data_IF_829001194062
#
_entry.id   IF_829001194062
#
_cell.length_a   1.000
_cell.length_b   1.000
_cell.length_c   1.000
_cell.angle_alpha   90.00
_cell.angle_beta   90.00
_cell.angle_gamma   90.00
#
_symmetry.space_group_name_H-M   'P 1'
#
loop_
_entity.id
_entity.type
_entity.pdbx_description
1 polymer ?
#
# COMPACT_ATOMS: atom_id res chain seq x y z
N UNK A 1 -13.79 1.42 27.02
CA UNK A 1 -13.35 0.97 25.52
C UNK A 1 -12.20 0.86 25.22
N UNK A 2 -11.77 -0.30 24.46
CA UNK A 2 -9.80 -0.69 23.91
C UNK A 2 -9.63 0.57 23.87
N UNK A 3 -8.16 0.91 24.51
CA UNK A 3 -7.39 1.61 23.97
C UNK A 3 -6.75 1.25 22.69
N UNK A 4 -6.81 2.07 21.50
CA UNK A 4 -5.94 1.99 20.32
C UNK A 4 -4.42 2.93 20.10
N UNK A 5 -3.72 1.95 20.59
CA UNK A 5 -2.48 2.34 20.35
C UNK A 5 -2.08 2.42 18.95
N UNK A 6 -1.85 3.38 18.15
CA UNK A 6 -1.23 3.91 17.16
C UNK A 6 -0.19 4.47 17.03
N UNK A 7 0.60 4.87 18.12
CA UNK A 7 1.97 5.66 18.10
C UNK A 7 3.37 5.20 17.59
N UNK A 8 3.54 5.44 17.16
CA UNK A 8 5.10 4.82 16.00
C UNK A 8 6.03 5.74 16.71
N UNK A 9 6.02 6.60 17.88
CA UNK A 9 7.11 7.18 19.19
C UNK A 9 7.62 6.08 19.93
N UNK A 10 9.02 6.33 20.07
CA UNK A 10 9.55 5.14 20.65
C UNK A 10 9.44 3.72 20.30
N UNK A 11 8.93 3.21 18.93
CA UNK A 11 9.32 2.21 19.01
C UNK A 11 10.50 2.23 18.05
N UNK A 12 10.83 0.64 18.13
CA UNK A 12 11.69 0.50 17.02
C UNK A 12 11.26 -0.42 15.55
N UNK A 13 11.84 0.83 14.57
CA UNK A 13 11.17 0.35 13.36
C UNK A 13 12.81 -0.27 12.20
N UNK A 14 12.81 -1.77 11.80
CA UNK A 14 13.71 -2.09 10.84
C UNK A 14 12.86 -1.73 10.04
N UNK A 15 13.73 -1.08 9.16
CA UNK A 15 13.74 -0.80 7.53
C UNK A 15 14.60 -1.10 6.16
N UNK A 16 14.27 -2.17 5.35
CA UNK A 16 15.74 -3.11 5.07
C UNK A 16 15.10 -2.35 3.46
N UNK A 17 16.57 -2.20 2.94
CA UNK A 17 16.60 -1.38 1.47
C UNK A 17 16.76 0.11 1.56
N UNK A 18 17.30 0.68 3.04
CA UNK A 18 17.24 2.05 3.24
C UNK A 18 17.72 2.78 2.63
N UNK A 19 18.86 1.98 1.86
CA UNK A 19 20.06 2.95 1.36
C UNK A 19 19.47 2.93 -0.09
N UNK A 20 18.11 2.75 -0.79
CA UNK A 20 17.62 3.29 -1.85
C UNK A 20 16.42 4.62 -1.34
N UNK A 21 15.45 5.13 -2.49
CA UNK A 21 14.74 6.08 -2.39
C UNK A 21 13.43 5.82 -1.50
N UNK A 22 12.51 4.61 -1.95
CA UNK A 22 11.58 4.59 -0.87
C UNK A 22 11.83 4.18 0.76
N UNK A 23 13.12 3.12 0.68
CA UNK A 23 13.18 2.72 1.74
C UNK A 23 14.28 3.81 2.52
N UNK A 24 14.71 4.94 2.02
CA UNK A 24 15.23 6.09 2.92
C UNK A 24 14.37 7.26 3.58
N UNK A 25 13.12 7.03 2.42
CA UNK A 25 12.04 8.25 2.74
C UNK A 25 11.11 7.54 3.89
N UNK A 26 10.93 6.28 4.15
CA UNK A 26 10.25 5.40 4.97
C UNK A 26 10.63 5.75 6.47
N UNK A 27 12.53 5.83 6.24
CA UNK A 27 13.48 5.76 7.64
C UNK A 27 13.22 7.48 8.52
N UNK A 28 13.30 8.27 7.37
CA UNK A 28 13.13 10.00 7.18
C UNK A 28 11.61 9.76 8.75
N UNK A 29 10.75 9.61 7.52
CA UNK A 29 9.45 10.11 7.86
C UNK A 29 9.16 9.43 9.23
N UNK A 30 9.47 7.63 9.91
CA UNK A 30 9.45 6.83 10.89
C UNK A 30 10.24 8.22 11.89
N UNK A 31 11.56 8.62 11.85
CA UNK A 31 12.57 9.09 12.55
C UNK A 31 11.70 10.61 12.43
N UNK A 32 11.26 11.38 12.31
CA UNK A 32 10.29 12.38 12.40
C UNK A 32 9.25 12.14 13.24
N UNK A 33 8.52 11.34 13.04
CA UNK A 33 7.44 10.76 14.14
C UNK A 33 8.09 9.94 15.31
N UNK A 34 9.26 9.97 15.97
CA UNK A 34 9.58 9.52 16.56
C UNK A 34 10.26 8.11 16.98
N UNK A 35 10.26 7.50 16.09
CA UNK A 35 10.62 5.93 15.97
C UNK A 35 12.25 5.51 16.26
N UNK A 36 12.62 4.85 16.96
CA UNK A 36 13.89 3.89 16.72
C UNK A 36 14.25 3.38 15.52
N UNK A 37 15.38 3.56 15.02
CA UNK A 37 15.54 2.80 13.93
C UNK A 37 16.91 1.44 13.68
N UNK A 38 16.36 0.84 12.91
CA UNK A 38 17.30 -0.11 12.54
C UNK A 38 17.51 -0.39 11.19
N UNK A 39 18.67 0.04 10.04
CA UNK A 39 18.30 0.44 8.63
C UNK A 39 19.51 -0.11 8.12
N UNK A 40 18.85 -1.17 7.07
CA UNK A 40 19.50 -1.81 6.07
C UNK A 40 19.79 -1.42 4.91
N UNK A 41 21.09 -2.27 4.39
CA UNK A 41 21.46 -1.66 2.86
C UNK A 41 22.02 -3.28 2.36
N UNK A 42 22.28 -3.09 1.22
CA UNK A 42 22.44 -4.62 0.46
C UNK A 42 23.89 -5.18 0.42
N UNK A 43 24.85 -4.33 0.15
CA UNK A 43 26.04 -4.49 0.23
C UNK A 43 26.99 -3.41 0.74
N UNK A 44 28.59 -3.37 1.26
CA UNK A 44 29.71 -2.45 1.80
C UNK A 44 29.75 -1.27 0.46
N UNK A 45 28.96 -1.60 -0.74
CA UNK A 45 28.87 -0.59 -1.58
C UNK A 45 27.91 0.42 -1.77
N UNK A 46 26.68 0.19 -0.35
CA UNK A 46 26.07 0.97 -0.30
C UNK A 46 25.89 1.31 1.03
N UNK A 47 26.43 1.47 1.95
CA UNK A 47 26.73 1.55 3.72
C UNK A 47 27.07 2.81 3.54
N UNK A 48 27.92 3.94 2.70
CA UNK A 48 27.80 5.26 2.93
C UNK A 48 26.54 5.94 2.68
N UNK A 49 25.87 5.30 2.15
CA UNK A 49 24.57 5.64 1.59
C UNK A 49 23.65 5.58 3.03
N UNK A 50 23.25 4.51 3.67
CA UNK A 50 22.76 4.68 5.19
C UNK A 50 23.46 5.04 6.16
N UNK A 51 24.52 5.14 6.38
CA UNK A 51 25.28 6.15 7.17
C UNK A 51 25.26 7.37 7.12
N UNK A 52 25.21 7.77 6.00
CA UNK A 52 25.09 9.77 5.67
C UNK A 52 23.74 9.86 6.13
N UNK A 53 22.53 8.64 5.53
CA UNK A 53 21.21 8.90 5.97
C UNK A 53 21.22 8.78 7.88
N UNK A 54 21.30 7.93 8.03
CA UNK A 54 21.84 7.74 9.72
C UNK A 54 22.15 8.80 10.45
N UNK A 55 23.35 9.69 10.23
CA UNK A 55 23.85 11.01 10.67
C UNK A 55 22.94 11.95 10.06
N UNK A 56 22.50 12.31 9.13
CA UNK A 56 21.11 13.67 8.74
C UNK A 56 20.54 13.37 9.38
N UNK A 57 19.68 12.10 10.22
CA UNK A 57 18.60 12.19 10.83
C UNK A 57 19.54 12.39 12.47
N UNK A 58 20.02 11.77 12.77
CA UNK A 58 20.70 12.14 14.28
C UNK A 58 21.05 13.60 14.61
N UNK A 59 21.35 14.52 13.00
CA UNK A 59 21.29 15.60 13.29
C UNK A 59 20.29 16.56 13.28
N UNK A 60 19.05 16.34 13.08
CA UNK A 60 17.98 16.53 12.47
C UNK A 60 16.87 16.59 13.88
N UNK A 61 17.29 16.37 15.21
CA UNK A 61 16.71 16.37 16.28
C UNK A 61 18.28 16.33 17.76
N UNK A 62 17.20 17.34 18.63
CA UNK A 62 18.31 16.99 19.61
C UNK A 62 18.10 15.75 20.76
N UNK A 63 17.17 15.12 20.51
CA UNK A 63 16.43 13.73 21.05
C UNK A 63 17.83 12.93 20.56
N UNK A 64 18.19 11.48 21.12
CA UNK A 64 18.66 10.66 21.42
C UNK A 64 17.93 9.73 20.49
N UNK A 65 17.86 10.02 19.75
CA UNK A 65 16.57 8.37 18.63
C UNK A 65 18.07 7.70 18.28
N UNK A 66 17.42 6.40 19.23
CA UNK A 66 19.03 5.36 18.05
C UNK A 66 18.55 4.90 17.03
N UNK A 67 19.54 4.94 15.94
CA UNK A 67 19.62 4.67 15.05
C UNK A 67 20.65 4.11 14.32
N UNK A 68 20.46 2.46 13.63
CA UNK A 68 21.81 1.83 13.78
C UNK A 68 21.96 0.98 11.58
N UNK A 69 23.20 1.05 11.49
CA UNK A 69 23.03 0.30 10.15
C UNK A 69 23.55 -0.49 9.90
N UNK A 70 23.10 -1.64 8.99
CA UNK A 70 23.19 -2.91 9.17
C UNK A 70 23.64 -4.02 7.68
N UNK A 71 24.61 -3.85 7.25
CA UNK A 71 25.05 -4.54 5.49
C UNK A 71 24.14 -5.65 5.88
N UNK A 72 23.39 -6.18 4.68
CA UNK A 72 22.08 -7.62 4.90
C UNK A 72 22.36 -8.09 3.37
N UNK A 73 22.57 -9.47 2.98
CA UNK A 73 22.09 -9.55 1.48
C UNK A 73 20.75 -10.37 2.25
N UNK A 74 20.03 -10.05 1.65
CA UNK A 74 18.56 -10.26 1.78
C UNK A 74 17.78 -11.86 1.07
N UNK A 75 19.12 -12.14 0.19
CA UNK A 75 18.89 -13.73 -0.35
C UNK A 75 19.64 -14.70 0.66
N UNK A 76 20.09 -14.37 2.16
CA UNK A 76 20.54 -15.29 2.82
C UNK A 76 19.97 -15.21 4.07
N UNK A 77 19.34 -16.67 4.61
CA UNK A 77 19.01 -16.52 5.81
C UNK A 77 19.61 -16.57 6.98
N UNK A 78 20.97 -16.99 6.75
CA UNK A 78 21.90 -16.37 7.85
C UNK A 78 22.48 -15.28 8.09
N UNK A 79 22.69 -14.76 7.21
CA UNK A 79 22.36 -13.15 7.31
C UNK A 79 21.69 -12.52 7.56
N UNK A 80 20.01 -12.58 7.68
CA UNK A 80 18.56 -11.96 7.92
C UNK A 80 18.79 -12.58 9.81
N UNK A 81 18.97 -14.25 10.07
CA UNK A 81 19.24 -14.26 11.40
C UNK A 81 20.21 -13.39 12.45
N UNK A 82 21.44 -12.84 11.96
CA UNK A 82 22.29 -12.15 12.07
C UNK A 82 21.75 -11.14 12.42
N UNK A 83 21.51 -10.49 11.33
CA UNK A 83 20.55 -8.77 11.61
C UNK A 83 19.85 -8.84 12.91
N UNK A 84 19.04 -10.14 13.22
CA UNK A 84 18.21 -9.82 14.48
C UNK A 84 19.18 -9.81 15.63
N UNK A 85 20.38 -11.04 15.47
CA UNK A 85 20.84 -10.58 16.58
C UNK A 85 21.36 -9.46 16.87
N UNK A 86 21.94 -8.34 16.17
CA UNK A 86 22.47 -7.13 16.04
C UNK A 86 21.96 -6.35 16.67
N UNK A 87 20.58 -6.54 16.01
CA UNK A 87 19.89 -5.32 16.10
C UNK A 87 19.52 -5.95 17.82
N UNK A 88 19.01 -6.89 18.62
CA UNK A 88 18.73 -7.24 19.95
C UNK A 88 19.91 -6.87 20.66
N UNK A 89 21.11 -6.95 20.42
CA UNK A 89 22.31 -6.56 21.04
C UNK A 89 22.64 -4.97 21.23
N UNK A 90 22.14 -4.43 19.89
CA UNK A 90 22.39 -3.06 19.72
C UNK A 90 21.41 -1.96 20.61
N UNK A 91 19.68 -2.36 20.39
CA UNK A 91 18.66 -1.60 20.35
C UNK A 91 17.98 -2.44 22.21
N UNK A 92 18.63 -3.61 22.49
CA UNK A 92 17.94 -4.23 23.68
C UNK A 92 16.65 -4.81 23.30
N UNK A 93 16.53 -4.99 22.17
CA UNK A 93 14.81 -5.67 21.75
C UNK A 93 14.83 -5.61 20.41
N UNK A 94 13.54 -6.77 20.24
CA UNK A 94 13.16 -7.08 18.47
C UNK A 94 12.27 -6.14 18.00
N UNK A 95 12.64 -5.62 16.63
CA UNK A 95 12.03 -4.65 16.08
C UNK A 95 10.22 -4.33 16.50
N UNK A 96 9.56 -3.29 16.45
CA UNK A 96 8.23 -3.48 16.69
C UNK A 96 6.84 -3.36 15.40
N UNK A 97 7.98 -2.83 14.82
CA UNK A 97 7.77 -2.25 13.09
C UNK A 97 8.55 -2.59 12.10
N UNK A 98 8.16 -2.83 11.22
CA UNK A 98 8.71 -3.91 10.43
C UNK A 98 8.44 -3.36 8.64
N UNK A 99 9.31 -2.58 8.28
CA UNK A 99 9.08 -2.18 6.49
C UNK A 99 9.90 -3.03 5.82
N UNK A 100 9.15 -3.99 5.12
CA UNK A 100 9.98 -4.70 4.33
C UNK A 100 9.56 -4.20 3.04
N UNK A 101 11.02 -3.35 2.40
CA UNK A 101 11.38 -2.64 1.59
C UNK A 101 12.04 -2.92 0.74
N UNK A 102 13.25 -3.76 0.78
CA UNK A 102 13.99 -4.25 0.04
C UNK A 102 13.69 -5.42 -0.89
N UNK A 103 14.28 -5.22 -2.13
CA UNK A 103 13.66 -5.86 -3.37
C UNK A 103 14.22 -5.28 -4.59
N UNK A 104 14.41 -6.24 -5.57
CA UNK A 104 15.00 -5.77 -7.08
C UNK A 104 14.34 -6.37 -8.25
N UNK A 105 14.46 -6.29 -9.17
CA UNK A 105 13.74 -6.23 -10.59
C UNK A 105 14.43 -7.41 -11.12
N UNK A 106 15.78 -7.90 -11.07
CA UNK A 106 16.23 -8.86 -11.46
C UNK A 106 17.67 -8.69 -11.44
N UNK A 107 18.84 -9.28 -11.96
CA UNK A 107 20.22 -9.09 -11.16
C UNK A 107 20.86 -7.80 -11.58
N UNK A 108 21.18 -7.25 -10.76
CA UNK A 108 22.05 -5.50 -11.28
C UNK A 108 20.55 -4.91 -11.21
N UNK A 109 19.26 -5.14 -10.44
CA UNK A 109 18.41 -4.21 -10.43
C UNK A 109 17.79 -4.16 -12.14
N UNK A 110 17.97 -4.60 -12.89
CA UNK A 110 17.82 -4.44 -14.36
C UNK A 110 16.50 -5.69 -14.07
N UNK A 111 15.46 -4.81 -14.89
CA UNK A 111 14.34 -5.57 -15.55
C UNK A 111 14.44 -6.47 -16.54
N UNK A 112 13.88 -7.63 -16.74
CA UNK A 112 13.51 -8.22 -18.00
C UNK A 112 12.13 -8.60 -18.38
N UNK A 113 11.53 -7.98 -18.94
CA UNK A 113 10.06 -8.46 -19.21
C UNK A 113 9.34 -9.76 -20.16
N UNK A 114 10.66 -10.01 -20.63
CA UNK A 114 10.34 -10.90 -21.05
C UNK A 114 11.21 -12.54 -20.94
N UNK A 115 9.87 -13.68 -20.78
CA UNK A 115 10.27 -15.11 -19.85
C UNK A 115 11.25 -15.66 -20.65
N UNK A 116 11.66 -15.71 -21.83
CA UNK A 116 12.72 -16.56 -22.72
C UNK A 116 14.03 -15.76 -22.25
N UNK A 117 14.18 -14.52 -21.34
CA UNK A 117 15.79 -14.23 -21.11
C UNK A 117 15.44 -14.02 -19.91
N UNK A 118 14.76 -14.43 -19.38
CA UNK A 118 14.69 -15.08 -17.15
C UNK A 118 15.34 -16.38 -16.84
N UNK A 119 16.72 -16.38 -16.64
CA UNK A 119 17.11 -17.90 -16.39
C UNK A 119 16.35 -18.53 -15.16
N UNK A 120 16.59 -19.31 -14.45
CA UNK A 120 16.04 -20.34 -13.25
C UNK A 120 16.90 -19.45 -12.19
N UNK A 121 17.93 -19.20 -12.36
CA UNK A 121 19.16 -18.74 -11.35
C UNK A 121 18.78 -17.08 -10.90
N UNK A 122 17.96 -16.59 -12.01
CA UNK A 122 17.79 -14.69 -11.89
C UNK A 122 16.11 -15.22 -11.31
N UNK A 123 15.28 -15.96 -11.67
CA UNK A 123 13.87 -16.21 -11.07
C UNK A 123 14.50 -16.66 -9.35
N UNK A 124 14.91 -17.68 -9.02
CA UNK A 124 15.28 -17.96 -7.66
C UNK A 124 15.77 -16.28 -6.90
N UNK A 125 17.10 -15.53 -7.25
CA UNK A 125 17.40 -14.75 -6.93
C UNK A 125 16.53 -13.97 -6.54
N UNK A 126 15.25 -13.33 -7.34
CA UNK A 126 14.49 -12.29 -7.13
C UNK A 126 13.00 -12.94 -6.40
N UNK A 127 12.94 -14.54 -6.61
CA UNK A 127 11.89 -14.64 -5.37
C UNK A 127 12.72 -14.68 -3.88
N UNK A 128 13.88 -15.11 -3.38
CA UNK A 128 14.52 -15.09 -2.52
C UNK A 128 14.70 -13.91 -1.87
N UNK A 129 14.92 -12.57 -2.71
CA UNK A 129 15.30 -11.28 -1.82
C UNK A 129 13.70 -10.57 -1.79
N UNK A 130 12.83 -10.65 -2.65
CA UNK A 130 11.62 -9.97 -2.70
C UNK A 130 10.40 -10.87 -1.63
N UNK A 131 10.60 -11.94 -1.81
CA UNK A 131 9.40 -12.99 -0.86
C UNK A 131 9.85 -13.17 0.00
N UNK A 132 10.91 -13.95 -0.22
CA UNK A 132 11.41 -15.12 1.00
C UNK A 132 11.93 -14.66 2.20
N UNK A 133 13.13 -13.29 2.01
CA UNK A 133 13.29 -12.28 2.85
C UNK A 133 11.86 -12.19 3.99
N UNK A 134 10.98 -11.45 2.73
CA UNK A 134 9.79 -10.81 4.04
C UNK A 134 9.62 -12.05 4.53
N UNK A 135 9.30 -13.14 4.21
CA UNK A 135 8.83 -14.33 5.20
C UNK A 135 9.44 -14.27 6.42
N UNK A 136 10.91 -14.72 6.33
CA UNK A 136 11.99 -14.20 7.18
C UNK A 136 11.92 -13.49 8.33
N UNK A 137 11.97 -12.48 7.65
CA UNK A 137 11.62 -10.94 8.33
C UNK A 137 10.64 -11.35 9.40
N UNK A 138 8.96 -11.90 8.86
CA UNK A 138 8.36 -12.05 9.51
C UNK A 138 8.31 -12.77 10.40
N UNK A 139 9.08 -14.22 10.02
CA UNK A 139 9.21 -15.06 11.23
C UNK A 139 9.68 -14.79 12.40
N UNK A 140 10.93 -14.20 12.27
CA UNK A 140 11.61 -13.39 13.62
C UNK A 140 10.97 -12.49 14.14
N UNK A 141 10.35 -11.25 13.36
CA UNK A 141 9.67 -10.35 14.16
C UNK A 141 8.68 -10.45 14.87
N UNK A 142 7.84 -11.30 14.67
CA UNK A 142 6.27 -11.96 15.04
C UNK A 142 5.96 -12.42 16.46
N UNK A 143 7.12 -13.28 16.90
CA UNK A 143 7.10 -13.67 18.22
C UNK A 143 6.65 -12.68 19.29
N UNK A 144 8.03 -11.60 19.17
CA UNK A 144 7.96 -10.23 19.85
C UNK A 144 6.95 -10.15 19.86
N UNK A 145 6.19 -9.66 18.31
CA UNK A 145 4.89 -8.23 17.98
C UNK A 145 3.68 -9.48 18.83
N UNK A 146 3.60 -10.24 18.40
CA UNK A 146 2.69 -11.15 19.47
C UNK A 146 2.75 -11.31 20.71
N UNK A 147 3.71 -11.46 21.72
CA UNK A 147 3.90 -11.60 22.71
C UNK A 147 3.60 -10.13 23.92
N UNK A 148 4.02 -9.34 23.11
CA UNK A 148 3.24 -7.69 23.40
C UNK A 148 2.25 -7.30 23.15
N UNK A 149 1.36 -8.11 22.71
CA UNK A 149 -0.01 -7.76 21.86
C UNK A 149 -0.02 -6.54 20.87
N UNK A 150 1.50 -6.58 20.33
CA UNK A 150 1.43 -5.10 19.81
C UNK A 150 2.55 -5.17 18.22
N UNK A 151 2.26 -5.13 17.33
CA UNK A 151 3.30 -4.73 15.83
C UNK A 151 2.56 -4.42 14.65
N UNK A 152 3.30 -3.60 14.27
CA UNK A 152 2.99 -3.19 12.46
C UNK A 152 3.84 -3.72 11.31
N UNK A 153 3.46 -4.28 10.33
CA UNK A 153 4.15 -4.66 8.91
C UNK A 153 3.81 -3.96 8.27
N UNK A 154 4.74 -3.87 7.08
CA UNK A 154 4.31 -3.40 5.58
C UNK A 154 5.04 -3.92 4.66
N UNK A 155 4.53 -4.38 3.93
CA UNK A 155 5.44 -4.70 2.73
C UNK A 155 5.57 -3.50 1.53
N UNK A 156 6.19 -3.61 1.25
CA UNK A 156 6.59 -2.71 -0.67
C UNK A 156 6.33 -3.61 -1.33
N UNK A 157 5.43 -3.96 -1.38
CA UNK A 157 4.69 -4.68 -2.77
C UNK A 157 4.91 -3.87 -4.22
N UNK A 158 4.39 -4.09 -5.33
CA UNK A 158 4.54 -3.14 -6.47
C UNK A 158 2.68 -3.64 -7.04
N UNK A 159 2.60 -2.73 -7.79
CA UNK A 159 1.08 -2.77 -9.14
C UNK A 159 1.78 -4.07 -10.10
N UNK A 160 2.71 -4.17 -10.17
CA UNK A 160 3.38 -5.54 -10.72
C UNK A 160 2.66 -7.15 -10.33
N UNK A 161 1.96 -7.28 -8.89
CA UNK A 161 1.70 -8.34 -8.00
C UNK A 161 0.27 -8.62 -8.71
N UNK A 162 -0.45 -7.66 -9.13
CA UNK A 162 -1.62 -7.91 -10.55
C UNK A 162 -1.60 -8.71 -11.89
N UNK A 163 -0.02 -9.05 -12.24
CA UNK A 163 0.32 -9.63 -13.50
C UNK A 163 0.81 -8.57 -14.47
N UNK A 164 0.46 -6.81 -14.36
CA UNK A 164 1.01 -6.39 -14.73
C UNK A 164 2.34 -6.11 -14.73
N UNK A 165 2.81 -4.47 -15.55
CA UNK A 165 4.15 -3.88 -15.41
C UNK A 165 5.27 -4.43 -16.42
N UNK A 166 6.19 -3.20 -16.31
CA UNK A 166 7.72 -3.88 -17.00
C UNK A 166 8.94 -4.66 -16.87
N UNK A 167 8.47 -5.15 -15.81
CA UNK A 167 9.60 -5.90 -14.75
C UNK A 167 10.17 -7.70 -15.33
N UNK A 168 9.16 -8.21 -15.56
CA UNK A 168 8.99 -9.64 -15.75
C UNK A 168 8.29 -9.99 -14.88
N UNK A 169 7.95 -11.58 -15.09
CA UNK A 169 7.24 -12.59 -14.41
C UNK A 169 7.78 -13.01 -12.91
N UNK A 170 8.73 -13.38 -13.02
CA UNK A 170 9.75 -13.57 -11.33
C UNK A 170 9.16 -12.24 -11.16
N UNK A 171 9.64 -10.95 -11.05
CA UNK A 171 9.21 -9.68 -10.24
C UNK A 171 7.58 -9.87 -9.89
N UNK A 172 6.77 -10.05 -10.91
CA UNK A 172 5.55 -9.83 -10.43
C UNK A 172 4.89 -11.20 -9.73
N UNK A 173 5.53 -12.31 -9.81
CA UNK A 173 5.30 -13.65 -8.61
C UNK A 173 5.78 -13.36 -7.51
N UNK A 174 7.03 -12.95 -7.30
CA UNK A 174 7.61 -12.26 -6.20
C UNK A 174 6.56 -11.29 -5.47
N UNK A 175 6.17 -10.46 -5.84
CA UNK A 175 5.03 -9.32 -5.28
C UNK A 175 3.97 -10.02 -5.08
N UNK A 176 3.21 -10.56 -6.25
CA UNK A 176 1.81 -11.30 -5.62
C UNK A 176 1.86 -12.24 -4.50
N UNK A 177 3.00 -12.85 -4.44
CA UNK A 177 3.31 -13.90 -3.16
C UNK A 177 3.49 -13.13 -2.06
N UNK A 178 4.07 -11.85 -1.95
CA UNK A 178 3.88 -11.01 -0.54
C UNK A 178 2.84 -10.46 -0.14
N UNK A 179 1.97 -10.46 -1.16
CA UNK A 179 0.57 -10.29 -0.92
C UNK A 179 -0.46 -11.45 -0.30
N UNK A 180 -0.69 -11.85 -0.52
CA UNK A 180 -0.54 -13.50 -0.55
C UNK A 180 -0.10 -13.66 0.90
N UNK A 181 1.29 -13.82 1.53
CA UNK A 181 1.35 -13.66 2.96
C UNK A 181 0.65 -13.03 3.49
N UNK A 182 0.95 -11.64 3.15
CA UNK A 182 0.34 -10.60 4.45
C UNK A 182 -0.98 -10.42 4.52
N UNK A 183 -1.66 -11.20 3.60
CA UNK A 183 -3.33 -11.72 3.77
C UNK A 183 -3.68 -12.75 4.76
N UNK A 184 -2.63 -13.50 4.53
CA UNK A 184 -2.73 -14.86 5.54
C UNK A 184 -2.37 -14.41 6.65
N UNK A 185 -1.16 -13.43 6.97
CA UNK A 185 -0.26 -13.18 8.13
C UNK A 185 -1.65 -12.64 8.83
N UNK A 186 -2.02 -11.56 8.23
CA UNK A 186 -3.31 -10.45 9.08
C UNK A 186 -4.47 -11.15 9.69
N UNK A 187 -5.10 -11.92 8.92
CA UNK A 187 -6.16 -12.90 9.66
C UNK A 187 -5.79 -13.60 10.72
N UNK A 188 -4.21 -14.09 10.58
CA UNK A 188 -3.92 -14.88 11.72
C UNK A 188 -3.58 -14.54 13.25
N UNK A 189 -2.95 -13.06 12.90
CA UNK A 189 -2.61 -12.71 14.05
C UNK A 189 -3.27 -10.86 14.41
N UNK A 190 -4.48 -11.03 14.16
CA UNK A 190 -5.10 -10.08 14.24
C UNK A 190 -5.18 -9.65 15.57
N UNK A 191 -5.75 -11.00 16.31
CA UNK A 191 -6.16 -10.80 17.56
C UNK A 191 -5.41 -10.53 18.92
N UNK A 192 -3.38 -10.86 17.89
CA UNK A 192 -2.86 -10.87 18.50
C UNK A 192 -2.25 -9.13 18.58
N UNK A 193 -3.11 -8.12 18.31
CA UNK A 193 -2.71 -7.19 18.01
C UNK A 193 -1.48 -6.71 16.84
N UNK A 194 -1.19 -7.69 16.08
CA UNK A 194 -0.15 -7.62 15.51
C UNK A 194 -1.12 -7.18 14.06
N UNK A 195 -0.71 -5.68 13.15
CA UNK A 195 -1.07 -5.44 11.76
C UNK A 195 -0.54 -5.84 10.40
N UNK A 196 -1.19 -6.04 9.53
CA UNK A 196 0.63 -6.63 8.44
C UNK A 196 -0.78 -6.20 7.17
N UNK A 197 0.47 -5.35 6.63
CA UNK A 197 -0.40 -4.41 5.15
C UNK A 197 0.38 -4.43 4.23
N UNK A 198 0.31 -4.33 2.73
CA UNK A 198 0.67 -3.92 1.46
C UNK A 198 0.99 -2.45 0.87
N UNK A 199 2.02 -1.90 0.73
CA UNK A 199 2.03 -0.50 -0.55
C UNK A 199 2.13 -1.05 -1.65
N UNK A 200 1.56 -1.15 -2.79
CA UNK A 200 2.04 -1.37 -4.01
C UNK A 200 2.18 -0.33 -5.01
N UNK A 201 3.64 0.53 -4.74
CA UNK A 201 3.77 1.44 -5.59
C UNK A 201 3.64 0.62 -7.48
N UNK A 202 3.88 1.91 -8.10
CA UNK A 202 3.83 2.14 -9.64
C UNK A 202 5.11 2.67 -10.34
N UNK A 203 4.84 3.80 -10.82
CA UNK A 203 6.57 4.59 -11.18
C UNK A 203 6.71 5.49 -10.01
N UNK A 204 7.80 5.21 -9.78
CA UNK A 204 8.42 6.05 -8.09
C UNK A 204 9.87 6.38 -8.81
N UNK A 205 10.07 7.94 -8.96
CA UNK A 205 11.25 8.48 -9.58
C UNK A 205 12.19 8.15 -8.35
N UNK A 206 13.52 8.69 -8.91
CA UNK A 206 14.51 8.96 -7.66
C UNK A 206 14.50 7.25 -6.69
N UNK A 207 14.83 6.23 -7.22
CA UNK A 207 14.73 5.17 -7.35
C UNK A 207 16.22 4.21 -8.02
N UNK A 208 16.35 3.57 -7.17
CA UNK A 208 17.60 2.69 -8.14
C UNK A 208 16.85 1.66 -9.51
N UNK A 209 15.71 1.48 -9.16
CA UNK A 209 15.07 1.07 -10.32
C UNK A 209 14.64 2.22 -11.45
N UNK A 210 14.11 3.27 -11.25
CA UNK A 210 13.49 4.18 -12.01
C UNK A 210 14.22 5.60 -11.55
N UNK A 211 15.39 5.97 -11.92
CA UNK A 211 15.96 7.16 -11.71
C UNK A 211 15.13 8.48 -11.86
N UNK A 212 15.25 8.11 -13.42
CA UNK A 212 14.56 9.67 -13.65
C UNK A 212 13.12 8.62 -15.09
N UNK A 213 12.56 9.60 -15.38
CA UNK A 213 11.74 9.59 -16.61
C UNK A 213 11.84 8.70 -17.69
N UNK A 214 13.12 8.94 -18.33
CA UNK A 214 13.68 8.36 -19.21
C UNK A 214 13.43 7.10 -19.29
N UNK A 215 13.92 6.32 -18.02
CA UNK A 215 13.88 5.03 -17.80
C UNK A 215 12.58 4.35 -18.34
N UNK A 216 11.36 5.25 -18.31
CA UNK A 216 10.24 4.71 -18.71
C UNK A 216 9.60 5.14 -19.30
N UNK A 217 10.51 6.20 -20.82
CA UNK A 217 9.88 6.49 -21.97
C UNK A 217 9.69 5.22 -22.91
N UNK A 218 8.15 5.65 -23.66
CA UNK A 218 8.06 4.47 -24.31
C UNK A 218 7.77 3.44 -24.06
N UNK A 219 7.67 2.93 -22.55
CA UNK A 219 7.16 1.70 -21.74
C UNK A 219 5.16 2.39 -21.82
N UNK A 220 4.80 1.16 -21.44
CA UNK A 220 3.56 1.91 -20.47
C UNK A 220 3.51 2.10 -19.13
N UNK A 221 5.03 2.49 -18.52
CA UNK A 221 5.16 3.38 -16.96
C UNK A 221 5.30 4.53 -17.86
N UNK A 222 5.62 4.74 -18.83
CA UNK A 222 5.85 6.55 -19.63
C UNK A 222 4.81 7.53 -18.95
N UNK A 223 5.47 8.50 -18.68
CA UNK A 223 4.68 10.01 -17.49
C UNK A 223 3.72 10.10 -18.32
N UNK A 224 3.70 10.71 -20.03
CA UNK A 224 2.41 10.49 -20.60
C UNK A 224 1.66 9.21 -20.88
N UNK A 225 1.47 8.53 -19.80
CA UNK A 225 0.51 7.32 -19.40
C UNK A 225 0.37 7.73 -18.33
N UNK A 226 0.62 8.45 -17.47
CA UNK A 226 0.42 8.88 -16.18
C UNK A 226 -0.71 10.02 -16.26
N UNK A 227 -2.06 9.85 -15.42
CA UNK A 227 -3.05 10.68 -15.24
C UNK A 227 -2.27 11.94 -14.43
N UNK A 228 -1.58 11.65 -13.37
CA UNK A 228 -0.65 13.25 -12.94
C UNK A 228 -0.07 13.64 -13.42
N UNK A 229 0.81 13.01 -14.80
CA UNK A 229 1.34 13.45 -15.88
C UNK A 229 2.74 13.60 -15.27
N UNK A 230 3.37 13.07 -13.73
CA UNK A 230 4.80 12.99 -13.66
C UNK A 230 4.66 11.45 -12.57
N UNK A 231 5.97 11.24 -12.70
CA UNK A 231 6.63 9.90 -11.93
C UNK A 231 6.30 10.07 -10.50
N UNK A 232 5.66 9.21 -9.17
CA UNK A 232 5.30 8.94 -8.21
C UNK A 232 6.92 9.74 -7.41
N UNK A 233 6.91 10.13 -6.41
CA UNK A 233 7.91 10.07 -5.14
C UNK A 233 7.88 9.21 -4.33
N UNK A 234 9.58 8.87 -3.81
CA UNK A 234 9.66 8.10 -2.55
C UNK A 234 8.90 8.49 -1.33
N UNK A 235 8.56 10.10 -0.80
CA UNK A 235 8.38 10.19 -0.01
C UNK A 235 6.48 10.25 0.11
N UNK A 236 5.89 10.62 -1.26
CA UNK A 236 4.39 9.71 -1.13
C UNK A 236 4.17 8.06 -0.96
N UNK A 237 5.20 7.72 -1.09
CA UNK A 237 5.28 6.36 -0.28
C UNK A 237 4.91 5.66 0.92
N UNK A 238 6.29 7.04 1.36
CA UNK A 238 6.37 6.83 2.88
C UNK A 238 5.13 7.37 3.73
N UNK A 239 4.98 8.15 3.23
CA UNK A 239 3.45 9.12 3.77
C UNK A 239 2.34 7.51 3.81
N UNK A 240 2.38 6.90 2.73
CA UNK A 240 1.24 6.15 3.09
C UNK A 240 1.72 4.83 3.90
N UNK A 241 2.98 4.45 3.98
CA UNK A 241 3.53 3.35 4.71
C UNK A 241 3.43 3.96 6.35
N UNK A 242 3.30 5.57 6.83
CA UNK A 242 3.61 5.75 7.96
C UNK A 242 2.01 5.77 8.30
N UNK A 243 0.73 6.08 7.55
CA UNK A 243 -0.90 5.93 7.61
C UNK A 243 -0.84 4.68 7.95
N UNK A 244 -0.44 3.20 7.27
CA UNK A 244 -0.88 2.18 7.14
C UNK A 244 -0.47 1.77 8.80
N UNK A 245 1.14 2.66 8.78
CA UNK A 245 1.02 2.09 10.70
C UNK A 245 0.46 2.52 11.90
N UNK A 246 -0.51 3.62 11.37
CA UNK A 246 -1.05 4.34 12.36
C UNK A 246 -2.57 4.01 12.05
N UNK A 247 -3.04 3.74 10.98
CA UNK A 247 -4.14 2.90 11.26
C UNK A 247 -4.59 1.46 11.48
N UNK A 248 -4.43 0.62 12.72
CA UNK A 248 -4.86 -0.51 13.19
C UNK A 248 -6.34 -0.06 13.99
N UNK A 249 -6.82 -0.70 13.05
CA UNK A 249 -8.70 -1.26 13.19
C UNK A 249 -8.70 -2.54 13.92
N UNK A 250 -8.55 -2.48 15.66
CA UNK A 250 -8.46 -3.85 16.54
C UNK A 250 -9.31 -4.83 15.90
N UNK A 251 -10.19 -4.83 15.01
CA UNK A 251 -11.45 -6.21 14.44
C UNK A 251 -11.36 -6.37 13.57
N UNK A 252 -11.75 -7.88 13.57
CA UNK A 252 -11.66 -9.25 13.28
C UNK A 252 -11.34 -9.64 12.11
N UNK A 253 -11.07 -8.19 10.81
CA UNK A 253 -10.48 -8.59 9.42
C UNK A 253 -9.28 -7.16 8.79
N UNK A 254 -7.84 -7.19 9.44
CA UNK A 254 -6.92 -6.35 9.30
C UNK A 254 -5.88 -6.32 7.87
N UNK A 255 -6.59 -6.05 6.92
CA UNK A 255 -6.09 -6.08 5.40
C UNK A 255 -6.51 -4.84 4.37
N UNK A 256 -5.26 -4.20 4.88
CA UNK A 256 -5.30 -2.52 4.31
C UNK A 256 -3.92 -2.85 3.12
N UNK A 257 -4.78 -2.58 1.76
CA UNK A 257 -3.75 -2.53 0.68
C UNK A 257 -4.02 -1.09 0.07
N UNK A 258 -2.58 -0.36 0.24
CA UNK A 258 -3.11 1.20 -0.68
C UNK A 258 -1.90 0.72 -1.97
N UNK A 259 -2.38 0.94 -3.27
CA UNK A 259 -1.79 1.10 -4.62
C UNK A 259 -1.73 2.53 -5.04
N UNK A 260 -0.01 2.66 -5.35
CA UNK A 260 -0.07 4.05 -5.79
C UNK A 260 0.02 3.76 -7.42
N UNK A 261 -1.43 3.83 -7.75
CA UNK A 261 -1.21 4.02 -9.17
C UNK A 261 -1.65 5.18 -10.80
N UNK A 262 -1.51 4.86 -11.64
CA UNK A 262 -1.09 5.64 -12.70
C UNK A 262 -2.17 6.94 -12.32
N UNK A 263 -3.46 6.93 -11.53
CA UNK A 263 -4.68 7.68 -11.45
C UNK A 263 -4.51 8.38 -9.87
N UNK A 264 -3.66 8.31 -8.71
CA UNK A 264 -3.14 8.83 -7.74
C UNK A 264 -2.96 7.21 -6.82
N UNK A 265 -3.17 7.65 -5.51
CA UNK A 265 -3.48 6.72 -4.85
C UNK A 265 -4.72 6.22 -4.12
N UNK A 266 -4.59 4.66 -4.71
CA UNK A 266 -5.99 4.16 -4.78
C UNK A 266 -5.79 3.06 -3.33
N UNK A 267 -6.68 3.27 -2.88
CA UNK A 267 -6.89 2.25 -1.94
C UNK A 267 -7.35 0.86 -2.45
N UNK A 268 -6.85 -0.86 -2.32
CA UNK A 268 -7.30 -1.16 -3.02
C UNK A 268 -8.39 -2.42 -2.08
N UNK A 269 -8.48 -2.55 -0.72
CA UNK A 269 -8.92 -3.64 0.25
C UNK A 269 -9.29 -2.68 1.37
N UNK A 270 -10.68 -3.04 2.06
CA UNK A 270 -10.56 -3.18 3.78
C UNK A 270 -12.13 -3.69 4.29
N UNK A 271 -11.77 -4.48 5.09
CA UNK A 271 -13.10 -5.35 5.46
C UNK A 271 -13.62 -5.39 7.20
N UNK A 272 -14.56 -5.18 7.51
CA UNK A 272 -15.39 -6.19 8.79
C UNK A 272 -16.56 -6.49 8.50
N UNK A 273 -17.13 -7.04 8.92
CA UNK A 273 -18.87 -7.84 8.46
C UNK A 273 -19.21 -8.03 10.34
N UNK A 274 -20.45 -7.91 10.84
CA UNK A 274 -21.11 -8.68 11.97
C UNK A 274 -22.88 -8.44 11.70
N UNK A 275 -23.31 -10.00 11.55
CA UNK A 275 -24.90 -9.91 11.93
C UNK A 275 -25.14 -11.42 11.94
N UNK A 276 -26.04 -11.57 13.38
CA UNK A 276 -26.65 -11.15 14.07
C UNK A 276 -26.57 -11.25 15.47
N UNK A 277 -26.42 -10.15 16.63
CA UNK A 277 -26.63 -10.04 17.38
C UNK A 277 -25.97 -9.29 18.49
N UNK A 278 -24.83 -8.44 17.93
CA UNK A 278 -23.94 -6.86 18.41
C UNK A 278 -23.16 -6.56 17.99
N UNK A 279 -22.88 -5.10 17.87
CA UNK A 279 -21.90 -3.81 18.43
C UNK A 279 -20.90 -4.47 16.63
N UNK A 280 -21.06 -2.89 15.95
CA UNK A 280 -19.82 -2.06 15.29
C UNK A 280 -19.25 -2.33 14.01
N UNK A 281 -18.58 -1.57 12.81
CA UNK A 281 -18.21 -0.73 12.36
C UNK A 281 -16.83 -0.55 11.66
N UNK A 282 -17.34 0.68 10.32
CA UNK A 282 -16.60 -0.41 8.81
C UNK A 282 -15.87 0.76 8.28
N UNK A 283 -15.10 0.34 7.05
CA UNK A 283 -14.21 1.29 6.51
C UNK A 283 -13.47 0.94 5.17
N UNK A 284 -14.49 0.91 3.25
CA UNK A 284 -13.81 0.91 2.56
C UNK A 284 -13.30 -0.16 1.24
N UNK A 285 -14.74 -0.09 0.84
CA UNK A 285 -15.16 0.10 -0.58
C UNK A 285 -14.39 -0.67 -2.06
N UNK A 286 -15.09 -1.72 -1.95
CA UNK A 286 -15.91 -2.56 -3.16
C UNK A 286 -17.14 -3.12 -2.62
N UNK A 287 -18.04 -3.12 -3.18
CA UNK A 287 -19.62 -3.52 -3.19
C UNK A 287 -19.62 -5.04 -3.46
N UNK A 288 -19.24 -5.62 -2.27
CA UNK A 288 -20.11 -7.40 -2.54
C UNK A 288 -20.67 -7.86 -0.89
N UNK A 289 -21.97 -7.77 -1.08
CA UNK A 289 -22.88 -8.01 -0.33
C UNK A 289 -22.47 -8.21 1.39
N UNK A 290 -23.22 -7.44 2.34
CA UNK A 290 -23.64 -7.48 3.56
C UNK A 290 -24.24 -6.47 4.74
N UNK A 291 -25.29 -6.40 4.92
CA UNK A 291 -25.94 -5.78 5.97
C UNK A 291 -25.65 -4.12 5.94
N UNK A 292 -26.58 -3.36 5.85
CA UNK A 292 -27.47 -2.26 6.60
C UNK A 292 -26.21 -0.82 6.94
N UNK A 293 -26.58 0.09 6.39
CA UNK A 293 -25.65 1.47 7.24
C UNK A 293 -26.55 2.16 6.33
N UNK A 294 -26.68 3.92 6.82
CA UNK A 294 -27.20 5.17 5.96
C UNK A 294 -26.54 5.78 5.93
N UNK A 295 -26.95 7.14 4.96
CA UNK A 295 -26.13 8.40 4.25
C UNK A 295 -25.31 8.80 4.96
N UNK A 296 -25.73 9.17 6.25
CA UNK A 296 -25.23 9.82 6.99
C UNK A 296 -23.70 9.30 7.75
N UNK A 297 -23.75 8.05 7.82
CA UNK A 297 -22.45 7.07 8.18
C UNK A 297 -21.41 7.56 6.91
N UNK A 298 -22.08 7.23 5.80
CA UNK A 298 -20.86 7.39 5.05
C UNK A 298 -20.64 9.07 4.70
N UNK A 299 -21.15 10.07 5.11
CA UNK A 299 -20.52 11.17 4.82
C UNK A 299 -19.67 12.40 6.22
N UNK A 300 -19.78 11.42 7.41
CA UNK A 300 -18.83 11.30 8.13
C UNK A 300 -17.29 11.10 8.07
N UNK A 301 -17.80 9.74 7.56
CA UNK A 301 -15.98 9.04 6.96
C UNK A 301 -15.50 10.05 6.10
N UNK A 302 -16.36 10.05 5.25
CA UNK A 302 -15.54 11.20 3.92
C UNK A 302 -15.25 11.97 4.37
N UNK A 303 -15.70 12.91 5.60
CA UNK A 303 -15.26 13.82 6.47
C UNK A 303 -13.89 13.67 7.15
N UNK A 304 -14.02 12.41 7.90
CA UNK A 304 -12.71 11.97 8.49
C UNK A 304 -11.45 11.44 7.74
N UNK A 305 -11.62 10.91 6.66
CA UNK A 305 -10.59 10.56 6.01
C UNK A 305 -10.06 11.82 4.87
N UNK A 306 -11.00 12.90 4.92
CA UNK A 306 -10.57 13.82 4.73
C UNK A 306 -10.11 14.99 5.07
N UNK A 307 -10.24 14.60 6.51
CA UNK A 307 -9.67 15.15 7.54
C UNK A 307 -8.05 14.84 8.02
N UNK A 308 -7.96 13.59 8.40
CA UNK A 308 -6.71 12.83 7.73
C UNK A 308 -6.07 13.23 6.91
N UNK A 309 -6.22 13.07 5.47
CA UNK A 309 -5.63 13.74 4.34
C UNK A 309 -5.29 15.00 4.42
N UNK A 310 -5.89 16.24 4.67
CA UNK A 310 -5.67 17.65 5.55
C UNK A 310 -4.27 17.78 5.95
N UNK A 311 -4.14 17.02 6.98
CA UNK A 311 -3.32 16.81 7.92
C UNK A 311 -1.79 15.79 7.56
N UNK A 312 -1.77 15.26 6.77
CA UNK A 312 -0.83 14.25 6.01
C UNK A 312 -0.24 15.55 5.00
N UNK A 313 -0.96 16.13 4.35
CA UNK A 313 -0.36 16.78 3.00
C UNK A 313 -0.11 18.34 3.10
N UNK A 314 -1.10 18.99 4.44
CA UNK A 314 -0.21 20.28 4.37
C UNK A 314 -0.29 20.40 6.50
N UNK A 315 0.48 20.12 6.96
CA UNK A 315 1.12 20.19 8.34
C UNK A 315 0.60 21.46 8.63
N UNK A 316 1.22 22.32 8.16
CA UNK A 316 1.07 23.93 8.75
C UNK A 316 -0.47 24.43 8.35
N UNK A 317 -0.89 23.75 7.95
CA UNK A 317 -2.81 24.45 8.28
C UNK A 317 -3.49 23.89 9.75
N UNK A 318 -2.89 22.68 10.10
CA UNK A 318 -3.16 22.31 11.16
C UNK A 318 -3.47 22.85 12.79
N UNK A 319 -2.52 23.93 12.53
CA UNK A 319 -2.43 25.43 13.52
C UNK A 319 -3.11 26.09 13.64
N UNK A 320 -3.68 26.76 12.93
CA UNK A 320 -4.85 28.00 12.40
C UNK A 320 -6.29 27.96 12.03
N UNK A 321 -6.64 26.49 13.23
CA UNK A 321 -8.13 26.62 13.38
C UNK A 321 -8.80 26.33 12.04
N UNK A 322 -8.65 25.55 11.29
CA UNK A 322 -9.51 24.88 9.92
C UNK A 322 -9.70 25.59 9.09
N UNK A 323 -8.82 26.44 8.66
CA UNK A 323 -8.65 26.82 6.75
C UNK A 323 -8.71 25.71 5.87
N UNK A 324 -9.15 25.47 5.19
CA UNK A 324 -9.81 24.12 3.77
C UNK A 324 -8.14 25.15 2.96
N UNK A 325 -7.66 24.26 2.47
CA UNK A 325 -6.67 24.54 1.44
C UNK A 325 -8.17 25.12 0.07
N UNK A 326 -6.93 26.28 -0.79
CA UNK A 326 -7.51 26.80 -1.90
C UNK A 326 -8.49 25.92 -2.67
N UNK A 327 -9.50 26.40 -3.39
CA UNK A 327 -10.38 25.17 -4.41
C UNK A 327 -9.50 24.63 -5.80
N UNK A 328 -8.39 25.11 -5.69
CA UNK A 328 -7.11 24.15 -6.78
C UNK A 328 -6.56 22.89 -6.28
N UNK A 329 -6.79 23.08 -5.11
CA UNK A 329 -6.41 21.29 -4.72
C UNK A 329 -7.32 20.50 -3.71
N UNK A 330 -8.25 20.18 -4.01
CA UNK A 330 -9.26 19.27 -3.69
C UNK A 330 -8.90 18.08 -3.86
N UNK A 331 -9.13 16.85 -3.12
CA UNK A 331 -8.94 15.43 -3.74
C UNK A 331 -9.86 15.45 -4.29
N UNK A 332 -9.97 14.82 -5.65
CA UNK A 332 -10.76 15.10 -6.79
C UNK A 332 -12.21 13.32 -7.30
N UNK A 333 -11.25 12.66 -6.37
CA UNK A 333 -11.91 11.24 -6.82
C UNK A 333 -11.16 10.46 -5.69
N UNK A 334 -12.22 9.52 -5.22
CA UNK A 334 -12.22 7.81 -4.54
C UNK A 334 -12.56 6.56 -6.17
N UNK A 335 -11.89 6.36 -6.94
CA UNK A 335 -12.12 5.19 -7.54
C UNK A 335 -13.67 4.54 -7.09
N UNK A 336 -14.60 4.19 -7.56
CA UNK A 336 -15.87 3.34 -7.57
C UNK A 336 -15.83 2.62 -9.45
N UNK A 337 -16.43 1.47 -9.22
CA UNK A 337 -16.35 0.59 -10.12
C UNK A 337 -17.82 0.85 -10.82
N UNK A 338 -17.87 0.55 -12.52
CA UNK A 338 -18.67 1.10 -13.13
C UNK A 338 -20.17 0.65 -13.16
N UNK A 339 -20.33 -0.23 -12.34
CA UNK A 339 -22.01 -0.83 -11.93
C UNK A 339 -22.43 0.59 -10.73
N UNK A 340 -21.53 0.95 -9.87
CA UNK A 340 -21.80 1.95 -9.35
C UNK A 340 -21.77 3.22 -9.55
N UNK A 341 -21.31 3.78 -10.71
CA UNK A 341 -21.21 4.97 -11.58
C UNK A 341 -22.32 5.20 -12.06
N UNK A 342 -22.95 3.73 -12.72
CA UNK A 342 -24.26 4.13 -13.59
C UNK A 342 -25.56 4.64 -12.44
N UNK A 343 -25.61 3.65 -11.09
CA UNK A 343 -26.35 3.97 -9.95
C UNK A 343 -26.44 5.18 -9.93
N UNK A 344 -25.11 6.38 -9.29
CA UNK A 344 -25.08 7.29 -9.14
C UNK A 344 -25.22 8.53 -9.96
N UNK A 345 -24.75 8.01 -10.63
CA UNK A 345 -24.71 9.44 -12.05
C UNK A 345 -26.50 9.90 -12.52
N UNK A 346 -27.14 9.00 -12.17
CA UNK A 346 -28.66 9.41 -13.05
C UNK A 346 -29.80 8.54 -11.48
N UNK A 347 -29.21 8.69 -10.31
CA UNK A 347 -30.26 8.29 -9.66
C UNK A 347 -30.90 6.97 -9.92
N UNK A 348 -30.17 5.77 -10.75
CA UNK A 348 -31.05 4.78 -10.57
C UNK A 348 -30.79 3.90 -9.23
N UNK A 349 -31.93 3.03 -8.80
CA UNK A 349 -31.40 2.29 -7.55
C UNK A 349 -30.36 0.78 -8.35
N UNK A 350 -28.93 0.66 -7.45
CA UNK A 350 -28.44 -0.56 -8.11
C UNK A 350 -28.84 -1.43 -7.90
N UNK A 351 -28.84 -2.30 -8.86
CA UNK A 351 -29.76 -3.71 -8.23
C UNK A 351 -29.30 -5.07 -7.42
N UNK A 352 -30.02 -5.71 -6.66
CA UNK A 352 -29.45 -6.90 -5.73
C UNK A 352 -28.71 -8.16 -6.66
N UNK A 353 -27.72 -8.04 -5.74
CA UNK A 353 -27.00 -9.54 -6.21
C UNK A 353 -27.75 -10.56 -7.02
N UNK A 354 -27.72 -10.89 -8.60
CA UNK A 354 -28.52 -11.95 -8.60
C UNK A 354 -29.59 -11.73 -9.51
N UNK A 355 -30.33 -10.48 -8.99
CA UNK A 355 -31.06 -9.55 -10.04
C UNK A 355 -30.50 -8.50 -10.78
N UNK A 356 -29.30 -8.69 -10.85
CA UNK A 356 -29.09 -7.76 -12.03
C UNK A 356 -29.17 -7.90 -13.58
N UNK A 357 -29.75 -8.96 -14.38
CA UNK A 357 -30.56 -8.69 -15.43
C UNK A 357 -31.77 -7.92 -15.22
N UNK A 358 -32.32 -8.27 -14.56
CA UNK A 358 -34.05 -8.40 -14.42
C UNK A 358 -34.26 -6.20 -14.45
N UNK A 359 -32.93 -6.21 -13.63
CA UNK A 359 -32.55 -4.82 -13.33
C UNK A 359 -31.73 -3.89 -14.53
N UNK A 360 -31.56 -4.52 -14.80
CA UNK A 360 -30.65 -3.98 -16.44
C UNK A 360 -32.17 -3.79 -17.51
N UNK A 361 -33.02 -4.98 -17.62
CA UNK A 361 -33.90 -4.69 -18.48
C UNK A 361 -35.11 -3.80 -17.95
N UNK A 362 -34.93 -3.32 -16.94
CA UNK A 362 -36.00 -2.30 -16.65
C UNK A 362 -35.06 -1.42 -16.12
N UNK A 363 -33.98 -0.56 -16.74
CA UNK A 363 -33.46 0.49 -16.95
C UNK A 363 -32.74 0.55 -18.16
N UNK A 364 -32.65 -0.53 -18.93
CA UNK A 364 -31.66 -0.29 -20.14
C UNK A 364 -32.71 0.58 -21.08
N UNK A 365 -33.64 1.50 -21.63
CA UNK A 365 -33.56 2.32 -22.14
C UNK A 365 -33.13 3.44 -21.57
N UNK A 366 -33.44 3.65 -20.61
CA UNK A 366 -33.06 5.35 -19.91
C UNK A 366 -31.69 4.86 -20.03
N UNK A 367 -30.68 3.92 -19.77
CA UNK A 367 -28.92 3.72 -20.07
C UNK A 367 -28.53 4.09 -21.63
N UNK A 368 -29.22 3.47 -22.36
CA UNK A 368 -29.30 3.95 -24.23
C UNK A 368 -29.38 5.36 -24.46
N UNK A 369 -30.51 6.41 -23.67
CA UNK A 369 -31.16 7.09 -23.92
C UNK A 369 -29.44 7.87 -23.43
N UNK A 370 -29.22 7.90 -22.40
CA UNK A 370 -27.78 8.73 -21.77
C UNK A 370 -26.40 8.45 -22.91
N UNK A 371 -26.83 7.42 -22.88
CA UNK A 371 -25.56 6.33 -23.76
C UNK A 371 -25.54 7.41 -25.27
N UNK A 372 -26.26 7.49 -25.64
CA UNK A 372 -26.92 8.55 -27.33
C UNK A 372 -26.70 10.14 -26.71
N UNK A 373 -27.10 10.21 -26.04
CA UNK A 373 -26.50 11.77 -25.00
C UNK A 373 -24.90 11.98 -24.90
N UNK A 374 -24.01 11.26 -24.93
CA UNK A 374 -22.80 10.77 -25.41
C UNK A 374 -21.89 10.93 -23.87
N UNK A 375 -22.58 10.40 -22.81
CA UNK A 375 -22.01 9.22 -21.43
C UNK A 375 -20.94 8.27 -22.10
N UNK A 376 -19.79 8.35 -22.17
CA UNK A 376 -19.01 6.79 -22.86
C UNK A 376 -19.23 6.48 -21.55
N UNK A 377 -19.54 6.46 -20.23
CA UNK A 377 -19.63 5.35 -19.14
C UNK A 377 -20.98 4.63 -19.36
N UNK A 378 -21.84 5.04 -19.94
CA UNK A 378 -23.63 4.29 -20.38
C UNK A 378 -22.98 4.13 -21.58
N UNK A 379 -22.73 4.43 -22.40
CA UNK A 379 -21.91 3.77 -23.89
C UNK A 379 -21.30 2.19 -23.75
N UNK A 380 -20.46 2.29 -22.75
CA UNK A 380 -19.52 1.03 -21.93
C UNK A 380 -20.37 0.15 -21.37
N UNK A 381 -21.36 0.70 -20.65
CA UNK A 381 -22.61 -0.24 -19.89
C UNK A 381 -23.54 -0.87 -20.79
N UNK A 382 -23.97 -0.42 -21.98
CA UNK A 382 -24.49 -0.79 -22.89
C UNK A 382 -24.62 -1.52 -23.37
N UNK A 383 -23.34 -1.46 -24.06
CA UNK A 383 -22.51 -2.34 -25.00
C UNK A 383 -22.07 -3.33 -24.18
N UNK A 384 -21.83 -4.15 -22.36
CA UNK A 384 -21.72 -4.91 -22.17
C UNK A 384 -23.22 -5.22 -21.72
N UNK A 385 -24.12 -4.76 -21.17
CA UNK A 385 -25.35 -5.20 -21.02
C UNK A 385 -25.78 -6.15 -22.59
N UNK A 386 -25.68 -5.71 -23.80
CA UNK A 386 -25.95 -6.48 -24.91
C UNK A 386 -24.91 -7.63 -25.31
N UNK A 387 -24.31 -8.04 -24.17
CA UNK A 387 -22.89 -9.08 -24.71
C UNK A 387 -23.43 -10.20 -23.60
N UNK A 388 -24.47 -10.00 -22.92
CA UNK A 388 -25.21 -10.75 -21.59
C UNK A 388 -26.08 -12.07 -22.80
N UNK A 389 -25.67 -13.11 -22.13
CA UNK A 389 -26.69 -13.94 -23.35
C UNK A 389 -27.85 -14.23 -23.27
N UNK A 390 -28.01 -13.64 -21.97
CA UNK A 390 -29.76 -14.38 -20.96
C UNK A 390 -30.70 -12.38 -21.34
N UNK A 391 -29.80 -11.85 -22.17
CA UNK A 391 -30.44 -9.96 -21.77
C UNK A 391 -31.15 -10.23 -23.51
N UNK A 392 -32.13 -10.01 -23.55
CA UNK A 392 -33.44 -9.81 -24.43
C UNK A 392 -34.06 -8.18 -24.57
N UNK A 393 -33.49 -7.81 -25.58
CA UNK A 393 -33.13 -6.64 -26.22
C UNK A 393 -34.64 -5.63 -26.24
#
# INVERSE_FOLDING_TARGET
>A
MAHVDNEVRGRLALVTGASGGIGGACARELFKNGARLALTCSSEKTLAKITDLATELRNSTDDDTDVTCHVVDMSSATDIEQLFKNIIDEHGNTPDILVSNAGTAGFNNKANPYLENISLEEFDFTININLRASFLLCKLAMPHMVSQGWGRIVFVSSISAIGGGINGCHYAASKAGMTGLMKNLANKHAKDGVTLNDVAPAMIGDTGMIPDEKRVEGTPGDVKNIPVGRLGTPQECANVVLMLLKVALKYDTQVNRAAMDKRGITLYDVHYRQEQGSSRAYLQGRVRRGSSRTQEDFISLCHEIRAAWAQIVHPETAEEGGKLPPQDLELRSVFITGELIAGLKASFPTPLAGDELAWAQENYAAFKERAEAGDEDFADLVAEIQSWPEFEC
#
